data_IF_684554410059
#
_entry.id   IF_684554410059
#
_cell.length_a   1.000
_cell.length_b   1.000
_cell.length_c   1.000
_cell.angle_alpha   90.00
_cell.angle_beta   90.00
_cell.angle_gamma   90.00
#
_symmetry.space_group_name_H-M   'P 1'
#
loop_
_entity.id
_entity.type
_entity.pdbx_description
1 polymer ?
#
# COMPACT_ATOMS: atom_id res chain seq x y z
N UNK A 1 22.39 -10.83 -3.43
CA UNK A 1 23.44 -11.16 -2.34
C UNK A 1 22.77 -10.30 -1.41
N UNK A 2 23.46 -8.87 -1.69
CA UNK A 2 22.83 -7.49 -0.59
C UNK A 2 21.86 -7.53 0.03
N UNK A 3 20.50 -7.48 -0.48
CA UNK A 3 19.14 -7.56 0.00
C UNK A 3 18.86 -8.71 0.76
N UNK A 4 19.70 -9.80 0.74
CA UNK A 4 19.14 -10.93 2.13
C UNK A 4 20.11 -10.19 2.71
N UNK A 5 21.58 -9.97 2.95
CA UNK A 5 21.92 -9.51 4.25
C UNK A 5 20.84 -8.20 4.83
N UNK A 6 20.80 -7.48 4.32
CA UNK A 6 19.48 -6.51 4.60
C UNK A 6 18.38 -7.31 5.42
N UNK A 7 17.62 -7.81 4.49
CA UNK A 7 16.52 -8.56 4.93
C UNK A 7 16.88 -9.18 6.45
N UNK A 8 17.87 -9.56 6.17
CA UNK A 8 18.02 -10.83 7.33
C UNK A 8 18.39 -10.04 8.71
N UNK A 9 19.35 -9.17 8.51
CA UNK A 9 20.08 -8.52 10.07
C UNK A 9 18.91 -6.86 10.32
N UNK A 10 18.35 -6.47 8.97
CA UNK A 10 17.80 -5.14 9.44
C UNK A 10 16.42 -5.42 9.82
N UNK A 11 15.75 -6.01 9.49
CA UNK A 11 14.37 -6.19 9.46
C UNK A 11 13.67 -6.75 10.56
N UNK A 12 14.26 -7.20 11.47
CA UNK A 12 14.06 -7.85 12.62
C UNK A 12 14.22 -6.55 13.86
N UNK A 13 15.17 -6.27 13.45
CA UNK A 13 15.28 -4.66 14.48
C UNK A 13 14.34 -3.47 13.82
N UNK A 14 14.02 -3.49 12.86
CA UNK A 14 12.90 -2.73 11.68
C UNK A 14 11.71 -3.12 12.67
N UNK A 15 11.35 -4.27 12.78
CA UNK A 15 10.15 -5.01 13.23
C UNK A 15 9.56 -4.76 14.71
N UNK A 16 10.96 -5.15 15.17
CA UNK A 16 11.24 -4.41 16.51
C UNK A 16 10.59 -3.21 17.30
N UNK A 17 11.51 -2.23 16.38
CA UNK A 17 11.45 -0.82 16.60
C UNK A 17 9.43 -0.60 16.29
N UNK A 18 9.03 -1.21 15.32
CA UNK A 18 7.61 -0.49 15.34
C UNK A 18 6.75 -1.29 15.85
N UNK A 19 6.75 -2.53 16.61
CA UNK A 19 6.03 -3.19 17.35
C UNK A 19 5.48 -2.83 18.84
N UNK A 20 7.57 -2.35 19.45
CA UNK A 20 7.37 -1.64 20.36
C UNK A 20 7.25 0.19 20.62
N UNK A 21 6.71 0.68 19.61
CA UNK A 21 6.45 1.85 19.10
C UNK A 21 5.09 1.94 19.55
N UNK A 22 4.22 0.69 18.60
CA UNK A 22 2.60 0.80 18.57
C UNK A 22 2.46 0.51 19.95
N UNK A 23 3.16 -0.65 20.67
CA UNK A 23 2.54 -1.29 21.96
C UNK A 23 2.61 -0.07 22.95
N UNK A 24 3.86 0.64 22.83
CA UNK A 24 3.92 1.52 23.70
C UNK A 24 3.22 2.67 24.01
N UNK A 25 2.29 3.14 22.75
CA UNK A 25 2.17 4.33 22.65
C UNK A 25 0.40 3.70 21.73
N UNK A 26 -0.21 2.89 22.16
CA UNK A 26 -1.24 1.99 22.08
C UNK A 26 -2.46 2.95 21.80
N UNK A 27 -2.61 3.69 23.10
CA UNK A 27 -4.02 4.60 23.16
C UNK A 27 -3.92 5.65 21.82
N UNK A 28 -2.76 6.01 21.63
CA UNK A 28 -2.76 7.64 20.68
C UNK A 28 -2.16 7.00 18.81
N UNK A 29 -1.38 5.38 18.44
CA UNK A 29 -1.23 4.82 17.40
C UNK A 29 -2.53 4.18 16.84
N UNK A 30 -3.12 5.04 15.67
CA UNK A 30 -4.51 4.40 15.99
C UNK A 30 -4.13 3.35 14.24
N UNK A 31 -3.07 3.05 13.71
CA UNK A 31 -2.75 2.50 12.32
C UNK A 31 -1.27 2.42 12.24
N UNK A 32 -0.24 1.60 11.46
CA UNK A 32 0.64 1.29 10.83
C UNK A 32 0.11 1.72 9.38
N UNK A 33 0.74 2.66 8.68
CA UNK A 33 0.55 3.06 7.07
C UNK A 33 2.02 2.59 6.35
N UNK A 34 1.74 1.64 5.11
CA UNK A 34 2.58 0.98 4.56
C UNK A 34 2.48 1.32 3.13
N UNK A 35 3.32 1.95 2.52
CA UNK A 35 3.38 2.84 1.27
C UNK A 35 3.74 2.24 -0.01
N UNK A 36 3.46 0.86 0.23
CA UNK A 36 3.84 0.08 -1.10
C UNK A 36 5.33 -0.55 -1.04
N UNK A 37 5.40 -1.54 -1.67
CA UNK A 37 7.11 -2.17 -2.28
C UNK A 37 6.90 -2.67 -0.97
N UNK A 38 6.30 -3.85 -0.20
CA UNK A 38 6.70 -4.90 0.56
C UNK A 38 7.21 -5.63 0.19
N UNK A 39 7.56 -6.22 -0.99
CA UNK A 39 8.51 -7.09 -1.74
C UNK A 39 9.70 -6.67 -2.27
N UNK A 40 10.65 -7.00 -2.60
CA UNK A 40 11.20 -6.84 -4.13
C UNK A 40 10.94 -7.06 -5.19
N UNK A 41 10.00 -7.78 -5.56
CA UNK A 41 9.51 -8.41 -6.75
C UNK A 41 10.79 -9.09 -7.55
N UNK A 42 10.35 -9.11 -9.12
CA UNK A 42 11.26 -10.04 -9.90
C UNK A 42 11.64 -11.23 -9.23
N UNK A 43 11.11 -12.04 -8.54
CA UNK A 43 11.25 -13.11 -8.05
C UNK A 43 12.02 -14.25 -9.43
N UNK A 44 11.16 -14.09 -10.32
CA UNK A 44 11.77 -15.12 -11.52
C UNK A 44 10.77 -16.28 -11.64
N UNK A 45 10.11 -16.02 -11.08
CA UNK A 45 9.17 -17.34 -11.56
C UNK A 45 7.85 -17.05 -10.86
N UNK A 46 6.62 -17.60 -11.52
CA UNK A 46 5.57 -17.51 -10.43
C UNK A 46 5.34 -18.25 -9.12
N UNK A 47 5.94 -19.18 -9.22
CA UNK A 47 5.85 -19.93 -7.83
C UNK A 47 6.74 -19.05 -6.73
N UNK A 48 7.92 -18.20 -7.16
CA UNK A 48 8.83 -17.44 -6.26
C UNK A 48 7.97 -16.34 -5.84
N UNK A 49 7.22 -16.21 -7.08
CA UNK A 49 6.77 -14.41 -6.76
C UNK A 49 5.35 -14.45 -5.71
N UNK A 50 4.88 -15.94 -5.61
CA UNK A 50 3.71 -16.26 -4.08
C UNK A 50 4.73 -16.54 -3.43
N UNK A 51 6.06 -17.18 -3.35
CA UNK A 51 6.49 -17.37 -2.07
C UNK A 51 6.94 -16.16 -1.28
N UNK A 52 7.88 -15.10 -2.02
CA UNK A 52 8.34 -14.24 -1.83
C UNK A 52 7.39 -13.51 -1.12
N UNK A 53 5.60 -13.32 -1.46
CA UNK A 53 4.58 -12.84 -1.02
C UNK A 53 3.74 -12.88 0.52
N UNK A 54 3.74 -14.35 0.31
CA UNK A 54 3.85 -14.81 1.78
C UNK A 54 4.76 -14.83 2.54
N UNK A 55 6.01 -14.84 2.39
CA UNK A 55 7.35 -14.52 3.39
C UNK A 55 7.19 -13.26 3.90
N UNK A 56 6.43 -11.79 3.30
CA UNK A 56 6.73 -10.86 3.40
C UNK A 56 5.24 -10.71 4.35
N UNK A 57 4.54 -11.10 4.19
CA UNK A 57 3.18 -11.49 4.94
C UNK A 57 3.69 -12.15 6.30
N UNK A 58 4.13 -12.83 6.43
CA UNK A 58 4.78 -13.98 7.25
C UNK A 58 5.68 -12.60 8.67
N UNK A 59 6.13 -11.96 7.67
CA UNK A 59 6.94 -11.15 8.25
C UNK A 59 6.12 -10.16 9.05
N UNK A 60 5.32 -9.19 8.26
CA UNK A 60 4.57 -8.37 9.04
C UNK A 60 3.48 -9.02 10.06
N UNK A 61 2.91 -10.32 10.08
CA UNK A 61 2.18 -11.18 11.24
C UNK A 61 3.05 -11.41 12.48
N UNK A 62 4.35 -11.30 11.94
CA UNK A 62 5.16 -11.68 13.18
C UNK A 62 5.08 -10.48 13.76
N UNK A 63 4.92 -9.54 13.56
CA UNK A 63 4.89 -7.66 14.62
C UNK A 63 4.09 -7.88 15.10
N UNK A 64 2.88 -8.88 15.16
CA UNK A 64 1.52 -8.90 15.93
C UNK A 64 0.96 -7.44 16.59
N UNK A 65 0.90 -6.34 15.15
CA UNK A 65 0.02 -5.10 15.73
C UNK A 65 -1.41 -5.57 15.98
N UNK A 66 -1.70 -4.72 16.81
CA UNK A 66 -2.91 -4.71 17.37
C UNK A 66 -3.63 -3.41 16.73
N UNK A 67 -3.30 -3.34 15.94
CA UNK A 67 -3.73 -1.72 15.23
C UNK A 67 -4.15 -2.41 13.88
N UNK A 68 -5.10 -1.64 13.10
CA UNK A 68 -5.19 -1.35 11.33
C UNK A 68 -3.46 -1.48 11.14
N UNK A 69 -3.26 -2.43 9.85
CA UNK A 69 -1.96 -1.98 8.72
C UNK A 69 -2.62 -1.79 7.65
N UNK A 70 -2.87 -0.44 7.01
CA UNK A 70 -3.31 -0.11 5.94
C UNK A 70 -2.19 0.28 4.52
N UNK A 71 -2.08 -0.97 3.67
CA UNK A 71 -1.27 -0.73 2.53
C UNK A 71 -1.93 -0.06 1.21
N UNK A 72 -1.11 0.97 0.97
CA UNK A 72 -0.93 0.81 -0.30
C UNK A 72 0.00 -0.26 -1.81
N UNK A 73 -0.85 -0.25 -2.97
CA UNK A 73 0.17 -1.23 -3.99
C UNK A 73 1.56 -0.54 -4.50
N UNK A 74 2.60 -1.58 -4.49
CA UNK A 74 3.43 -0.32 -5.27
C UNK A 74 4.13 -0.91 -6.35
N UNK A 75 5.11 -0.33 -6.89
CA UNK A 75 5.46 -1.24 -8.60
C UNK A 75 5.67 -2.58 -8.16
N UNK A 76 7.12 -2.59 -7.40
CA UNK A 76 7.40 -4.16 -6.81
C UNK A 76 7.10 -5.45 -6.44
N UNK A 77 5.70 -4.90 -6.22
CA UNK A 77 4.36 -6.00 -5.91
C UNK A 77 3.87 -6.59 -6.77
N UNK A 78 3.85 -5.81 -8.29
CA UNK A 78 3.37 -6.31 -9.07
C UNK A 78 4.40 -6.71 -10.44
N UNK A 79 5.56 -6.59 -10.41
CA UNK A 79 6.94 -6.96 -11.02
C UNK A 79 7.74 -7.92 -10.88
N UNK A 80 7.41 -8.48 -12.36
CA UNK A 80 8.21 -10.03 -12.07
C UNK A 80 7.19 -11.16 -12.91
N UNK A 81 7.66 -12.10 -13.25
CA UNK A 81 6.95 -13.25 -13.54
C UNK A 81 5.96 -13.66 -12.69
N UNK A 82 4.71 -13.67 -12.63
CA UNK A 82 3.60 -14.30 -11.62
C UNK A 82 3.51 -13.44 -10.70
N UNK A 83 4.30 -11.71 -10.24
CA UNK A 83 3.62 -10.65 -9.61
C UNK A 83 2.38 -10.56 -9.43
N UNK A 84 1.68 -10.22 -10.43
CA UNK A 84 0.12 -9.46 -10.51
C UNK A 84 -0.23 -10.75 -9.72
N UNK A 85 -0.40 -12.34 -10.39
CA UNK A 85 -1.07 -13.16 -9.96
C UNK A 85 -0.87 -13.71 -7.91
N UNK A 86 0.54 -13.26 -7.83
CA UNK A 86 0.51 -13.12 -5.94
C UNK A 86 0.19 -11.80 -5.40
N UNK A 87 0.21 -10.96 -6.58
CA UNK A 87 -0.95 -9.93 -5.89
C UNK A 87 -2.19 -10.27 -5.36
N UNK A 88 -3.04 -10.60 -6.86
CA UNK A 88 -4.41 -11.09 -6.23
C UNK A 88 -4.72 -12.53 -5.28
N UNK A 89 -3.78 -13.35 -5.34
CA UNK A 89 -3.85 -14.70 -4.57
C UNK A 89 -3.38 -14.13 -2.94
N UNK A 90 -2.20 -13.12 -2.88
CA UNK A 90 -1.50 -13.20 -1.30
C UNK A 90 -1.85 -11.69 -1.27
N UNK A 91 -1.62 -10.48 -1.55
CA UNK A 91 -1.76 -9.50 -1.20
C UNK A 91 -3.01 -9.01 -0.90
N UNK A 92 -3.98 -9.22 -1.79
CA UNK A 92 -5.07 -8.29 -1.41
C UNK A 92 -6.11 -8.98 -0.20
N UNK A 93 -5.97 -10.45 0.31
CA UNK A 93 -6.55 -11.40 1.34
C UNK A 93 -5.90 -10.72 2.25
N UNK A 94 -4.25 -10.84 3.00
CA UNK A 94 -3.70 -10.23 3.61
C UNK A 94 -3.63 -8.51 3.72
N UNK A 95 -4.19 -7.63 2.73
CA UNK A 95 -4.25 -6.96 2.89
C UNK A 95 -5.57 -6.13 3.45
N UNK A 96 -6.78 -7.12 3.53
CA UNK A 96 -8.14 -7.33 3.46
C UNK A 96 -8.18 -7.13 4.97
N UNK A 97 -7.20 -8.49 5.69
CA UNK A 97 -7.37 -8.68 6.77
C UNK A 97 -6.58 -7.93 7.41
N UNK A 98 -5.24 -7.03 7.45
CA UNK A 98 -4.67 -6.06 8.24
C UNK A 98 -5.30 -4.77 8.69
N UNK A 99 -6.59 -4.17 7.02
CA UNK A 99 -6.83 -3.13 7.03
C UNK A 99 -8.29 -3.33 7.83
N UNK A 100 -8.78 -4.59 8.39
CA UNK A 100 -10.31 -4.94 8.71
C UNK A 100 -11.16 -4.96 7.62
N UNK A 101 -10.53 -5.04 6.67
CA UNK A 101 -12.14 -5.01 5.50
C UNK A 101 -12.61 -6.87 5.45
N UNK A 102 -13.48 -7.33 4.79
CA UNK A 102 -13.97 -8.69 4.74
C UNK A 102 -13.10 -9.32 3.41
N UNK A 103 -13.01 -8.60 2.48
CA UNK A 103 -11.94 -9.06 1.13
C UNK A 103 -12.04 -7.71 0.61
N UNK A 104 -10.98 -7.53 -0.17
CA UNK A 104 -10.74 -6.67 -1.30
C UNK A 104 -10.65 -6.99 -2.67
N UNK A 105 -11.19 -6.17 -3.68
CA UNK A 105 -11.08 -6.46 -4.88
C UNK A 105 -10.20 -5.92 -5.76
N UNK A 106 -9.52 -4.80 -5.30
CA UNK A 106 -8.57 -3.78 -6.20
C UNK A 106 -7.50 -3.42 -4.89
N UNK A 107 -6.37 -2.61 -5.25
CA UNK A 107 -5.80 -2.04 -4.45
C UNK A 107 -6.14 -0.45 -3.90
N UNK A 108 -7.64 -0.12 -4.84
CA UNK A 108 -8.56 1.04 -4.88
C UNK A 108 -9.29 0.77 -3.78
N UNK A 109 -8.88 0.82 -2.21
CA UNK A 109 -9.96 1.27 -1.14
C UNK A 109 -9.45 2.14 -0.35
N UNK A 110 -10.65 2.10 0.83
CA UNK A 110 -11.45 2.91 1.79
C UNK A 110 -10.67 2.64 3.10
N UNK A 111 -10.15 2.87 3.93
CA UNK A 111 -10.76 2.30 5.33
C UNK A 111 -10.72 3.53 6.14
N UNK A 112 -11.71 3.80 7.19
CA UNK A 112 -12.56 4.54 8.18
C UNK A 112 -12.00 4.53 9.49
N UNK A 113 -11.05 5.44 10.53
CA UNK A 113 -11.01 5.15 11.10
C UNK A 113 -11.01 6.45 12.65
N UNK A 114 -12.13 6.41 13.44
CA UNK A 114 -12.48 7.57 14.37
C UNK A 114 -13.00 8.38 13.11
N UNK A 115 -12.32 9.75 13.25
CA UNK A 115 -12.41 10.94 12.46
C UNK A 115 -11.00 10.97 10.98
N UNK A 116 -11.01 9.70 10.54
CA UNK A 116 -10.04 10.04 9.13
C UNK A 116 -10.22 8.57 8.58
N UNK A 117 -10.32 9.00 7.25
CA UNK A 117 -10.45 8.59 6.32
C UNK A 117 -9.04 8.60 5.42
N UNK A 118 -8.73 7.16 5.36
CA UNK A 118 -7.27 6.68 4.71
C UNK A 118 -8.28 6.54 2.71
N UNK A 119 -8.27 6.95 1.75
CA UNK A 119 -8.14 6.12 0.53
C UNK A 119 -6.46 5.95 0.22
N UNK A 120 -6.52 4.59 -0.18
CA UNK A 120 -5.65 4.33 -0.84
C UNK A 120 -6.08 3.81 -2.48
N UNK A 121 -4.89 4.39 -3.22
CA UNK A 121 -5.15 4.63 -4.31
C UNK A 121 -4.24 4.17 -5.43
N UNK A 122 -4.44 3.16 -6.44
CA UNK A 122 -3.67 2.34 -7.43
C UNK A 122 -3.44 2.97 -8.69
N UNK A 123 -2.51 4.02 -9.08
CA UNK A 123 -1.99 4.85 -9.82
C UNK A 123 -1.62 3.54 -11.44
N UNK A 124 -1.17 2.39 -11.01
CA UNK A 124 -1.55 1.27 -12.07
C UNK A 124 -2.76 0.86 -12.54
N UNK A 125 -3.82 1.01 -11.53
CA UNK A 125 -4.87 0.83 -12.36
C UNK A 125 -5.09 1.34 -13.80
N UNK A 126 -5.61 0.49 -14.80
CA UNK A 126 -5.66 1.06 -16.12
C UNK A 126 -6.87 1.98 -16.33
N UNK A 127 -8.15 1.53 -15.24
CA UNK A 127 -9.25 1.81 -15.82
C UNK A 127 -9.16 3.37 -14.91
N UNK A 128 -10.31 4.41 -15.38
CA UNK A 128 -10.87 4.83 -14.55
C UNK A 128 -11.39 4.99 -13.28
N UNK A 129 -12.10 3.95 -13.27
CA UNK A 129 -12.36 3.39 -11.93
C UNK A 129 -12.04 3.89 -10.59
N UNK A 130 -10.55 3.31 -10.31
CA UNK A 130 -10.17 4.06 -9.46
C UNK A 130 -9.98 5.15 -9.03
N UNK A 131 -10.06 6.42 -9.94
CA UNK A 131 -9.89 7.85 -9.63
C UNK A 131 -11.50 8.16 -9.78
N UNK A 132 -12.22 7.66 -10.69
CA UNK A 132 -13.75 7.48 -9.78
C UNK A 132 -13.79 7.30 -8.19
N UNK A 133 -13.88 6.22 -7.63
CA UNK A 133 -13.79 5.94 -6.63
C UNK A 133 -13.30 6.77 -5.75
N UNK A 134 -12.03 6.75 -5.30
CA UNK A 134 -11.33 7.87 -4.64
C UNK A 134 -12.34 8.95 -4.49
N UNK A 135 -12.80 10.16 -5.60
CA UNK A 135 -13.52 10.99 -5.46
C UNK A 135 -14.39 10.79 -5.28
N UNK A 136 -15.43 9.66 -5.37
CA UNK A 136 -16.58 9.50 -4.60
C UNK A 136 -16.68 9.26 -3.15
N UNK A 137 -15.56 8.78 -3.15
CA UNK A 137 -14.96 8.47 -1.37
C UNK A 137 -14.43 9.42 -0.56
N UNK A 138 -13.68 10.74 -1.01
CA UNK A 138 -13.56 11.61 -0.66
C UNK A 138 -14.94 12.76 -0.28
N UNK A 139 -15.74 13.13 -1.12
CA UNK A 139 -16.76 13.42 -1.46
C UNK A 139 -17.92 12.92 -0.86
N UNK A 140 -17.90 12.10 -0.32
CA UNK A 140 -19.14 11.31 0.51
C UNK A 140 -18.37 11.06 1.88
N UNK A 141 -17.50 11.05 1.98
CA UNK A 141 -17.36 11.11 3.84
C UNK A 141 -17.11 12.23 4.53
N UNK A 142 -17.96 12.14 5.65
CA UNK A 142 -17.90 13.47 6.79
C UNK A 142 -16.49 13.33 7.25
N UNK A 143 -15.73 12.89 7.22
CA UNK A 143 -14.28 12.27 8.44
C UNK A 143 -14.14 14.05 8.06
N UNK A 144 -13.17 14.44 9.08
CA UNK A 144 -12.43 16.11 8.99
C UNK A 144 -11.03 16.11 8.76
N UNK A 145 -10.75 14.43 8.73
CA UNK A 145 -9.02 14.34 8.11
C UNK A 145 -9.24 13.11 6.70
N UNK A 146 -8.78 13.30 6.17
CA UNK A 146 -9.04 12.59 4.69
C UNK A 146 -7.54 12.57 4.10
N UNK A 147 -6.77 11.26 3.98
CA UNK A 147 -5.43 11.50 3.69
C UNK A 147 -5.54 10.28 2.34
N UNK A 148 -5.27 10.91 1.17
CA UNK A 148 -4.93 10.01 0.03
C UNK A 148 -3.84 9.46 0.06
N UNK A 149 -3.55 7.97 0.16
CA UNK A 149 -2.60 7.18 0.06
C UNK A 149 -2.02 6.73 -1.35
N UNK A 150 -0.81 6.24 -1.82
CA UNK A 150 -0.50 6.25 -2.60
C UNK A 150 0.66 6.16 -3.16
N UNK A 151 1.91 4.69 -3.90
CA UNK A 151 3.30 4.81 -3.71
C UNK A 151 3.89 5.52 -4.12
N UNK A 152 3.27 6.04 -5.71
CA UNK A 152 4.55 6.85 -6.48
C UNK A 152 4.00 9.14 -5.99
N UNK A 153 5.22 9.13 -6.29
CA UNK A 153 5.02 10.76 -6.11
C UNK A 153 3.96 11.49 -7.49
N UNK A 154 3.18 12.36 -7.07
CA UNK A 154 2.49 13.14 -7.96
C UNK A 154 2.90 13.95 -8.61
N UNK A 155 4.26 14.41 -7.88
CA UNK A 155 5.25 15.08 -8.24
C UNK A 155 6.68 14.98 -8.35
N UNK A 156 6.85 14.56 -9.65
CA UNK A 156 8.03 14.26 -9.78
C UNK A 156 9.33 14.78 -9.20
N UNK A 157 10.32 14.25 -8.42
CA UNK A 157 11.33 15.17 -7.84
C UNK A 157 12.57 15.26 -8.22
N UNK A 158 12.53 14.86 -9.78
CA UNK A 158 14.12 14.37 -10.42
C UNK A 158 13.20 13.57 -11.88
N UNK A 159 13.86 13.99 -13.09
CA UNK A 159 13.87 13.02 -14.21
C UNK A 159 13.72 11.73 -14.43
N UNK A 160 14.62 10.72 -13.24
CA UNK A 160 14.93 9.78 -12.91
C UNK A 160 13.52 8.53 -12.40
N UNK A 161 12.34 9.59 -12.41
CA UNK A 161 11.25 8.87 -11.71
C UNK A 161 10.44 8.39 -12.85
N UNK A 162 10.47 6.77 -12.83
CA UNK A 162 9.61 6.07 -13.54
C UNK A 162 8.42 5.62 -13.01
N UNK A 163 7.70 6.47 -13.42
CA UNK A 163 6.04 6.76 -12.79
C UNK A 163 5.15 6.88 -13.89
N UNK A 164 3.94 6.11 -13.62
CA UNK A 164 2.60 6.22 -13.96
C UNK A 164 2.53 7.50 -14.65
N UNK A 165 2.34 8.84 -13.00
CA UNK A 165 2.28 10.09 -13.46
C UNK A 165 3.21 10.98 -14.69
N UNK A 166 4.54 10.30 -14.61
CA UNK A 166 5.11 11.04 -15.64
C UNK A 166 4.84 10.81 -16.89
N UNK A 167 4.01 8.92 -17.37
CA UNK A 167 3.52 8.95 -18.89
C UNK A 167 1.88 9.14 -19.25
N UNK A 168 1.55 9.15 -18.07
CA UNK A 168 -0.03 9.68 -18.23
C UNK A 168 -0.10 10.82 -17.41
N UNK A 169 0.32 12.48 -17.89
CA UNK A 169 -0.37 13.48 -17.22
C UNK A 169 -1.37 13.91 -16.69
N UNK A 170 -2.95 13.37 -17.89
CA UNK A 170 -3.97 13.80 -17.53
C UNK A 170 -4.47 13.03 -16.33
N UNK A 171 -4.05 11.56 -16.04
CA UNK A 171 -4.31 11.17 -15.14
C UNK A 171 -4.09 11.99 -13.68
N UNK A 172 -2.53 12.24 -13.61
CA UNK A 172 -2.11 13.36 -12.59
C UNK A 172 -3.08 14.33 -12.28
N UNK A 173 -2.93 15.46 -13.37
CA UNK A 173 -4.21 16.41 -13.18
C UNK A 173 -5.61 16.26 -12.70
N UNK A 174 -6.28 15.21 -13.35
CA UNK A 174 -7.27 14.71 -13.04
C UNK A 174 -7.07 14.51 -11.00
N UNK A 175 -6.24 13.17 -10.68
CA UNK A 175 -6.20 13.35 -9.51
C UNK A 175 -5.68 14.46 -8.83
N UNK A 176 -5.43 15.49 -8.87
CA UNK A 176 -4.85 16.56 -8.40
C UNK A 176 -5.97 17.79 -8.14
N UNK A 177 -6.60 17.68 -9.48
CA UNK A 177 -7.88 18.31 -9.14
C UNK A 177 -9.18 17.32 -8.38
N UNK A 178 -9.12 16.35 -8.27
CA UNK A 178 -10.24 15.36 -7.29
C UNK A 178 -9.72 15.79 -6.06
N UNK A 179 -8.49 15.85 -5.64
CA UNK A 179 -8.07 16.24 -4.31
C UNK A 179 -8.01 17.61 -3.83
N UNK A 180 -7.86 18.69 -4.46
CA UNK A 180 -7.75 20.30 -4.56
C UNK A 180 -9.51 20.51 -4.04
N UNK A 181 -10.59 20.02 -5.05
CA UNK A 181 -12.23 20.13 -4.63
C UNK A 181 -12.65 19.67 -3.08
N UNK A 182 -11.33 19.19 -2.24
CA UNK A 182 -12.14 18.35 -1.06
C UNK A 182 -11.91 19.42 -0.61
#
# INVERSE_FOLDING_TARGET
KEYSVFTKNTWPEFSRIISGQVQKHQSSIKAVLQMGDLSEGLAGSPQKAIQMANSAFKAVNKMNLKVPFIMTKGNHDITGPGAKEAFEKVYLPNMARLAGHPSLQSANYTTTLDDVLFVCYDPWDRNSEGLQQLEKSLAGSKATYKFVMLHEPVIPVNERCWHVFRQDNAKREQLLQIIASQ
#
